data_IF_337274819861
#
_entry.id   IF_337274819861
#
_cell.length_a   1.000
_cell.length_b   1.000
_cell.length_c   1.000
_cell.angle_alpha   90.00
_cell.angle_beta   90.00
_cell.angle_gamma   90.00
#
_symmetry.space_group_name_H-M   'P 1'
#
loop_
_entity.id
_entity.type
_entity.pdbx_description
1 polymer ?
#
# COMPACT_ATOMS: atom_id res chain seq x y z
N UNK A 1 13.97 11.32 -2.96
CA UNK A 1 13.93 11.09 -4.60
C UNK A 1 13.14 9.72 -4.64
N UNK A 2 11.60 9.79 -5.12
CA UNK A 2 11.08 8.94 -5.62
C UNK A 2 11.24 8.71 -7.68
N UNK A 3 11.01 7.30 -7.38
CA UNK A 3 11.15 6.81 -8.94
C UNK A 3 10.14 5.92 -8.86
N UNK A 4 9.68 5.87 -10.39
CA UNK A 4 8.53 5.06 -10.71
C UNK A 4 9.22 4.52 -11.75
N UNK A 5 9.03 2.94 -11.46
CA UNK A 5 9.09 1.78 -13.03
C UNK A 5 7.92 1.31 -13.34
N UNK A 6 7.56 1.57 -14.74
CA UNK A 6 6.19 0.75 -15.14
C UNK A 6 6.28 -0.45 -16.18
N UNK A 7 6.00 -1.78 -15.03
CA UNK A 7 6.09 -3.12 -15.56
C UNK A 7 5.01 -3.41 -16.41
N UNK A 8 5.41 -3.77 -17.88
CA UNK A 8 4.81 -4.44 -18.74
C UNK A 8 4.48 -5.82 -18.95
N UNK A 9 2.91 -6.30 -18.47
CA UNK A 9 2.82 -7.80 -18.30
C UNK A 9 1.37 -7.66 -19.01
N UNK A 10 0.93 -6.62 -19.96
CA UNK A 10 -0.12 -6.49 -20.86
C UNK A 10 -1.12 -6.02 -19.86
N UNK A 11 -2.50 -6.92 -19.82
CA UNK A 11 -3.73 -6.93 -18.68
C UNK A 11 -3.08 -6.52 -16.78
N UNK A 12 -1.87 -7.28 -17.14
CA UNK A 12 -1.46 -6.84 -15.19
C UNK A 12 -0.44 -6.30 -15.55
N UNK A 13 0.24 -5.67 -15.83
CA UNK A 13 0.91 -4.04 -16.29
C UNK A 13 0.63 -3.00 -14.22
N UNK A 14 1.60 -3.34 -13.87
CA UNK A 14 1.59 -2.40 -12.25
C UNK A 14 2.81 -1.25 -12.10
N UNK A 15 2.76 -0.01 -11.79
CA UNK A 15 3.85 0.37 -11.38
C UNK A 15 4.73 -0.26 -10.34
N UNK A 16 6.06 0.38 -9.92
CA UNK A 16 6.62 0.09 -8.86
C UNK A 16 7.24 1.61 -8.21
N UNK A 17 7.00 1.81 -7.16
CA UNK A 17 7.53 3.09 -6.80
C UNK A 17 8.47 2.84 -5.86
N UNK A 18 9.71 3.36 -5.78
CA UNK A 18 10.52 3.43 -5.13
C UNK A 18 11.44 4.55 -4.38
N UNK A 19 11.50 4.93 -3.30
CA UNK A 19 11.83 6.13 -2.47
C UNK A 19 11.79 6.20 -0.98
N UNK A 20 11.92 6.61 -0.02
CA UNK A 20 11.81 6.64 1.12
C UNK A 20 10.20 7.20 1.36
N UNK A 21 9.39 6.65 2.65
CA UNK A 21 8.55 7.48 3.14
C UNK A 21 7.50 6.89 2.36
N UNK A 22 7.47 5.90 1.86
CA UNK A 22 6.33 5.95 0.33
C UNK A 22 4.96 5.05 0.90
N UNK A 23 5.33 4.38 2.29
CA UNK A 23 4.48 3.35 2.65
C UNK A 23 3.08 4.48 3.72
N UNK A 24 3.43 5.40 3.50
CA UNK A 24 2.22 6.44 4.59
C UNK A 24 1.89 7.60 3.53
N UNK A 25 2.08 7.00 2.36
CA UNK A 25 1.45 7.88 1.45
C UNK A 25 0.26 7.52 0.68
N UNK A 26 -1.03 8.24 1.10
CA UNK A 26 -2.42 7.28 0.97
C UNK A 26 -3.18 7.94 -0.83
N UNK A 27 -1.79 8.45 -1.48
CA UNK A 27 -2.09 8.38 -3.02
C UNK A 27 -1.18 7.34 -3.68
N UNK A 28 -0.40 6.70 -3.33
CA UNK A 28 -0.34 5.67 -3.91
C UNK A 28 -0.95 4.34 -3.44
N UNK A 29 -1.99 4.53 -3.07
CA UNK A 29 -2.93 3.29 -2.13
C UNK A 29 -3.72 3.17 -3.51
N UNK A 30 -4.91 5.02 -3.36
CA UNK A 30 -5.80 4.86 -3.82
C UNK A 30 -6.53 4.51 -5.37
N UNK A 31 -5.52 4.84 -6.22
CA UNK A 31 -5.60 4.70 -7.62
C UNK A 31 -5.34 2.52 -7.95
N UNK A 32 -5.42 2.30 -6.89
CA UNK A 32 -5.47 0.29 -7.07
C UNK A 32 -6.09 -0.49 -6.27
N UNK A 33 -7.52 0.61 -5.16
CA UNK A 33 -8.11 0.04 -4.26
C UNK A 33 -9.62 0.09 -5.01
N UNK A 34 -10.11 -0.69 -5.59
CA UNK A 34 -11.74 -0.47 -6.24
C UNK A 34 -12.65 -0.31 -5.03
N UNK A 35 -12.40 -1.25 -3.92
CA UNK A 35 -13.60 -0.83 -2.80
C UNK A 35 -13.25 -0.64 -2.27
N UNK A 36 -14.07 -0.70 -0.88
CA UNK A 36 -13.94 0.02 0.51
C UNK A 36 -13.58 -0.35 1.38
N UNK A 37 -13.39 -1.79 1.48
CA UNK A 37 -12.86 -3.42 2.45
C UNK A 37 -11.57 -3.75 1.69
N UNK A 38 -10.48 -3.25 3.17
CA UNK A 38 -9.15 -3.98 3.32
C UNK A 38 -8.79 -4.46 4.30
N UNK A 39 -8.18 -5.73 3.76
CA UNK A 39 -7.30 -6.75 4.73
C UNK A 39 -6.23 -6.40 4.99
N UNK A 40 -5.06 -6.32 6.10
CA UNK A 40 -4.06 -5.53 6.37
C UNK A 40 -3.60 -7.34 6.93
N UNK A 41 -3.25 -7.86 6.35
CA UNK A 41 -1.77 -9.26 6.87
C UNK A 41 -0.66 -9.02 6.82
N UNK A 42 -0.35 -9.46 7.54
CA UNK A 42 1.19 -9.14 8.18
C UNK A 42 1.68 -10.34 9.19
N UNK A 43 3.11 -10.61 9.22
CA UNK A 43 3.06 -11.58 10.29
C UNK A 43 3.73 -10.67 11.75
N UNK A 44 4.04 -11.38 12.65
CA UNK A 44 4.38 -10.89 14.30
C UNK A 44 5.66 -10.23 14.03
N UNK A 45 6.57 -10.52 13.38
CA UNK A 45 7.81 -9.60 13.28
C UNK A 45 7.65 -7.89 12.67
N UNK A 46 6.93 -7.93 11.61
CA UNK A 46 6.61 -6.95 10.65
C UNK A 46 5.53 -5.70 10.92
N UNK A 47 4.69 -6.45 11.52
CA UNK A 47 3.26 -5.81 12.22
C UNK A 47 3.97 -4.95 13.18
N UNK A 48 4.23 -4.63 14.24
CA UNK A 48 5.15 -3.88 15.16
C UNK A 48 5.68 -2.54 14.42
N UNK A 49 6.19 -2.75 13.19
CA UNK A 49 7.47 -1.78 12.77
C UNK A 49 6.39 -0.81 11.77
N UNK A 50 5.69 -1.83 10.89
CA UNK A 50 4.84 -0.46 9.49
C UNK A 50 3.11 -1.08 9.72
N UNK A 51 2.92 -1.91 10.22
CA UNK A 51 0.90 -1.90 10.46
C UNK A 51 0.55 -0.42 10.57
N UNK A 52 0.90 -0.12 11.90
CA UNK A 52 0.04 1.52 12.25
C UNK A 52 0.27 2.56 11.09
N UNK A 53 1.70 2.49 10.36
CA UNK A 53 1.80 3.72 9.24
C UNK A 53 0.89 3.38 8.09
N UNK A 54 0.80 1.75 7.62
CA UNK A 54 -0.36 1.36 6.68
C UNK A 54 -1.70 1.99 7.21
N UNK A 55 -1.92 1.80 8.27
CA UNK A 55 -3.47 1.73 8.94
C UNK A 55 -3.55 3.11 8.64
N UNK A 56 -2.82 4.04 9.00
CA UNK A 56 -3.11 5.77 8.69
C UNK A 56 -3.26 6.21 7.46
N UNK A 57 -2.22 5.40 6.62
CA UNK A 57 -2.25 5.88 5.12
C UNK A 57 -3.59 5.23 4.73
N UNK A 58 -3.98 4.20 5.06
CA UNK A 58 -5.53 4.07 4.49
C UNK A 58 -6.85 4.24 5.46
N UNK A 59 -6.67 4.95 6.22
CA UNK A 59 -7.52 5.54 7.23
C UNK A 59 -8.95 5.75 6.57
N UNK A 60 -9.20 6.59 5.36
CA UNK A 60 -10.35 6.48 4.64
C UNK A 60 -10.92 4.91 4.08
N UNK A 61 -10.67 4.00 4.87
CA UNK A 61 -10.99 2.22 4.07
C UNK A 61 -11.93 1.85 5.61
N UNK A 62 -12.43 0.77 5.27
CA UNK A 62 -12.75 -0.09 6.14
C UNK A 62 -11.81 -1.00 6.23
N UNK A 63 -11.17 -0.79 7.44
CA UNK A 63 -10.28 -1.72 7.69
C UNK A 63 -10.09 -3.35 8.86
N UNK A 64 -9.58 -4.12 7.91
CA UNK A 64 -9.10 -5.24 8.81
C UNK A 64 -8.39 -5.72 9.14
N UNK A 65 -7.35 -6.63 9.75
CA UNK A 65 -6.35 -6.82 9.73
C UNK A 65 -5.71 -8.41 10.99
N UNK A 66 -5.27 -8.99 10.24
CA UNK A 66 -4.78 -10.89 10.82
C UNK A 66 -3.21 -10.69 10.68
#
# INVERSE_FOLDING_TARGET
MKKTLHLELGERSYPIHIGAGLISQPDLYQPHIRGRQVMLVSNETVAPLYLETVREALSGYQLEQV
#
